data_IF_890657578825
#
_entry.id   IF_890657578825
#
_cell.length_a   1.000
_cell.length_b   1.000
_cell.length_c   1.000
_cell.angle_alpha   90.00
_cell.angle_beta   90.00
_cell.angle_gamma   90.00
#
_symmetry.space_group_name_H-M   'P 1'
#
loop_
_entity.id
_entity.type
_entity.pdbx_description
1 polymer ?
#
# COMPACT_ATOMS: atom_id res chain seq x y z
N UNK A 1 -14.02 -12.73 -12.59
CA UNK A 1 -13.35 -11.40 -11.84
C UNK A 1 -11.69 -11.54 -11.62
N UNK A 2 -11.03 -11.43 -12.31
CA UNK A 2 -9.33 -11.54 -11.53
C UNK A 2 -9.69 -11.03 -10.12
N UNK A 3 -8.95 -11.37 -9.34
CA UNK A 3 -9.12 -10.95 -8.10
C UNK A 3 -7.76 -10.38 -7.86
N UNK A 4 -8.03 -9.15 -7.71
CA UNK A 4 -6.52 -8.83 -7.41
C UNK A 4 -5.83 -8.49 -5.58
N UNK A 5 -4.96 -8.30 -5.49
CA UNK A 5 -4.07 -7.80 -4.14
C UNK A 5 -3.67 -6.66 -3.50
N UNK A 6 -5.22 -5.44 -2.99
CA UNK A 6 -4.57 -4.29 -3.23
C UNK A 6 -3.53 -4.21 -2.53
N UNK A 7 -2.64 -3.21 -2.74
CA UNK A 7 -1.10 -3.17 -1.94
C UNK A 7 -0.67 -1.86 -1.72
N UNK A 8 0.10 -0.97 -0.64
CA UNK A 8 0.18 0.12 -0.86
C UNK A 8 1.81 -0.18 -0.02
N UNK A 9 2.18 1.07 -0.16
CA UNK A 9 4.35 1.26 0.24
C UNK A 9 3.87 0.95 1.44
N UNK A 10 4.70 0.26 2.20
CA UNK A 10 5.35 0.27 3.44
C UNK A 10 5.45 1.61 4.31
N UNK A 11 6.05 2.52 3.27
CA UNK A 11 6.09 4.12 4.09
C UNK A 11 4.79 4.68 4.89
N UNK A 12 3.74 4.35 3.74
CA UNK A 12 2.51 4.69 4.19
C UNK A 12 2.39 4.18 5.51
N UNK A 13 2.02 2.85 6.08
CA UNK A 13 2.33 2.40 7.04
C UNK A 13 3.37 3.14 8.11
N UNK A 14 4.76 2.94 7.79
CA UNK A 14 5.99 3.63 9.02
C UNK A 14 5.81 4.94 9.28
N UNK A 15 4.66 6.09 8.14
CA UNK A 15 4.75 7.21 9.01
C UNK A 15 3.23 7.24 9.89
N UNK A 16 2.31 6.69 9.31
CA UNK A 16 0.95 6.43 10.23
C UNK A 16 1.26 6.21 11.69
N UNK A 17 2.28 4.76 11.81
CA UNK A 17 3.07 4.42 13.06
C UNK A 17 3.56 5.57 13.97
N UNK A 18 4.62 5.88 13.09
CA UNK A 18 5.27 7.57 13.82
C UNK A 18 4.70 8.51 13.91
N UNK A 19 3.25 8.61 13.63
CA UNK A 19 2.53 9.86 13.74
C UNK A 19 1.39 9.45 15.15
N UNK A 20 0.88 8.19 15.57
CA UNK A 20 0.22 7.42 15.79
C UNK A 20 0.90 6.80 17.45
N UNK A 21 2.32 6.93 17.39
CA UNK A 21 2.95 7.09 18.96
C UNK A 21 2.54 7.96 19.88
N UNK A 22 2.72 9.42 18.93
CA UNK A 22 1.99 10.83 19.54
C UNK A 22 1.07 11.07 20.22
N UNK A 23 -0.83 9.88 19.83
CA UNK A 23 -1.50 9.85 20.34
C UNK A 23 -2.05 8.64 21.04
N UNK A 24 -1.24 7.38 21.23
CA UNK A 24 -1.48 6.61 22.20
C UNK A 24 0.08 6.11 22.87
N UNK A 25 0.04 5.56 24.35
CA UNK A 25 1.04 4.88 25.10
C UNK A 25 1.59 3.39 24.13
N UNK A 26 0.79 2.58 24.00
CA UNK A 26 1.18 1.80 23.30
C UNK A 26 0.65 1.60 21.88
N UNK A 27 1.09 1.32 20.99
CA UNK A 27 0.86 1.33 19.90
C UNK A 27 0.71 -0.79 19.23
N UNK A 28 1.04 -1.81 20.07
CA UNK A 28 0.96 -2.75 19.98
C UNK A 28 -0.11 -3.41 19.97
N UNK A 29 -1.35 -3.29 20.53
CA UNK A 29 -2.67 -3.63 20.31
C UNK A 29 -3.13 -3.44 19.29
N UNK A 30 -2.73 -2.03 18.22
CA UNK A 30 -3.02 -1.98 17.26
C UNK A 30 -2.48 -2.51 16.29
N UNK A 31 -1.04 -2.29 16.20
CA UNK A 31 -0.23 -3.23 15.30
C UNK A 31 -0.78 -4.77 15.05
N UNK A 32 -1.01 -5.25 16.12
CA UNK A 32 -1.44 -6.60 16.53
C UNK A 32 -2.77 -7.13 15.74
N UNK A 33 -3.96 -6.49 15.93
CA UNK A 33 -5.48 -6.64 15.89
C UNK A 33 -5.22 -5.96 14.29
N UNK A 34 -4.49 -5.21 13.67
CA UNK A 34 -4.04 -4.49 12.29
C UNK A 34 -3.66 -6.14 11.48
N UNK A 35 -2.60 -7.04 12.22
CA UNK A 35 -1.82 -8.09 12.14
C UNK A 35 -0.67 -7.28 10.68
N UNK A 36 -0.24 -6.02 10.83
CA UNK A 36 0.92 -5.51 10.95
C UNK A 36 1.82 -6.36 10.55
N UNK A 37 3.00 -6.29 9.46
CA UNK A 37 4.67 -6.97 9.87
C UNK A 37 5.08 -6.55 10.63
N UNK A 38 5.44 -7.69 12.06
CA UNK A 38 6.42 -7.09 12.78
C UNK A 38 7.41 -6.23 12.64
N UNK A 39 8.17 -6.43 11.32
CA UNK A 39 9.62 -5.96 10.94
C UNK A 39 9.47 -4.99 9.85
N UNK A 40 8.28 -3.98 9.69
CA UNK A 40 8.10 -2.96 8.65
C UNK A 40 8.91 -1.83 8.29
N UNK A 41 9.94 -1.49 9.19
CA UNK A 41 10.75 -0.61 8.85
C UNK A 41 12.22 -1.36 8.78
N UNK A 42 12.38 -2.81 9.13
CA UNK A 42 13.62 -3.17 8.32
C UNK A 42 13.81 -4.49 7.31
N UNK A 43 12.44 -5.17 6.96
CA UNK A 43 11.97 -5.95 6.33
C UNK A 43 12.88 -5.02 4.49
N UNK A 44 13.29 -5.75 3.18
CA UNK A 44 13.83 -5.11 2.16
C UNK A 44 12.17 -4.87 1.23
N UNK A 45 10.82 -5.40 1.83
CA UNK A 45 9.51 -5.33 1.22
C UNK A 45 9.14 -3.90 1.05
N UNK A 46 8.47 -3.64 -0.07
CA UNK A 46 8.21 -2.78 -0.34
C UNK A 46 7.36 -1.90 -0.12
N UNK A 47 6.08 -3.16 -0.33
CA UNK A 47 4.53 -3.48 -0.44
C UNK A 47 4.22 -3.86 1.10
N UNK A 48 3.14 -3.59 1.88
CA UNK A 48 2.03 -4.24 2.42
C UNK A 48 0.64 -4.65 1.72
N UNK A 49 0.27 -5.70 2.21
CA UNK A 49 -1.21 -5.87 2.15
C UNK A 49 -2.09 -4.80 2.33
N UNK A 50 -2.84 -4.05 1.62
CA UNK A 50 -3.84 -2.50 2.10
C UNK A 50 -4.35 -2.43 2.72
N UNK A 51 -5.25 -4.25 2.98
CA UNK A 51 -6.55 -4.27 3.80
C UNK A 51 -5.46 -4.28 4.92
N UNK A 52 -4.59 -4.85 5.60
CA UNK A 52 -3.53 -4.44 7.22
C UNK A 52 -3.35 -3.02 6.75
N UNK A 53 -3.47 -2.16 6.25
CA UNK A 53 -2.82 -0.87 6.42
C UNK A 53 -4.33 0.04 6.86
N UNK A 54 -5.53 -0.62 6.02
CA UNK A 54 -6.81 -0.10 6.32
C UNK A 54 -7.53 -0.58 8.20
N UNK A 55 -7.33 -2.07 8.37
CA UNK A 55 -7.30 -2.40 10.00
C UNK A 55 -6.24 -1.54 10.91
N UNK A 56 -5.67 -1.02 10.72
CA UNK A 56 -4.62 -0.35 11.04
C UNK A 56 -5.15 1.30 11.22
N UNK A 57 -5.90 2.13 9.85
CA UNK A 57 -6.48 3.16 10.04
C UNK A 57 -7.64 3.15 10.94
N UNK A 58 -8.50 1.60 10.73
CA UNK A 58 -9.61 1.49 11.52
C UNK A 58 -9.58 1.35 12.94
N UNK A 59 -8.77 0.43 13.19
CA UNK A 59 -8.08 0.28 14.69
C UNK A 59 -8.17 1.24 15.73
N UNK A 60 -7.51 2.49 15.03
CA UNK A 60 -6.94 3.40 15.71
C UNK A 60 -8.16 4.56 15.47
N UNK A 61 -9.21 4.31 14.67
CA UNK A 61 -10.55 5.16 14.35
C UNK A 61 -11.33 5.06 15.70
N UNK A 62 -11.08 3.33 16.20
CA UNK A 62 -11.74 3.02 17.18
C UNK A 62 -11.05 3.89 18.77
N UNK A 63 -9.88 4.18 19.04
CA UNK A 63 -8.80 4.10 20.09
C UNK A 63 -8.99 5.64 20.12
N UNK A 64 -9.17 6.49 19.31
CA UNK A 64 -8.98 7.82 19.92
C UNK A 64 -10.01 8.88 19.46
N UNK A 65 -10.47 10.17 19.92
CA UNK A 65 -11.58 11.19 19.64
C UNK A 65 -11.42 11.51 18.35
N UNK A 66 -12.75 11.26 17.80
CA UNK A 66 -13.09 12.00 16.20
C UNK A 66 -12.33 13.16 15.51
N UNK A 67 -12.05 13.91 16.28
CA UNK A 67 -11.41 15.20 15.92
C UNK A 67 -9.27 14.91 15.95
N UNK A 68 -9.16 14.22 17.02
CA UNK A 68 -8.02 13.81 16.97
C UNK A 68 -7.66 12.94 15.81
N UNK A 69 -8.41 11.58 15.39
CA UNK A 69 -7.97 10.90 14.25
C UNK A 69 -8.32 11.89 13.06
N UNK A 70 -8.83 12.83 12.91
CA UNK A 70 -9.12 13.54 11.26
C UNK A 70 -8.02 14.14 11.35
N UNK A 71 -7.05 14.54 12.35
CA UNK A 71 -5.71 14.86 12.33
C UNK A 71 -4.26 14.32 12.12
N UNK A 72 -4.85 13.45 12.59
CA UNK A 72 -3.90 11.83 12.15
C UNK A 72 -3.79 11.63 10.82
N UNK A 73 -5.22 11.45 10.22
CA UNK A 73 -5.10 11.21 9.08
C UNK A 73 -4.71 12.03 7.91
N UNK A 74 -5.04 13.19 8.79
CA UNK A 74 -4.13 14.53 7.63
C UNK A 74 -3.12 14.74 7.88
N UNK A 75 -2.44 14.36 8.87
CA UNK A 75 -1.13 14.66 9.17
C UNK A 75 -0.03 13.89 8.12
N UNK A 76 -0.73 12.67 8.29
CA UNK A 76 -0.24 11.29 7.54
C UNK A 76 -0.33 11.31 6.33
N UNK A 77 -1.36 11.54 5.88
CA UNK A 77 -1.23 11.64 4.47
C UNK A 77 -0.38 12.93 3.68
N UNK A 78 -0.24 13.64 4.20
CA UNK A 78 0.59 15.02 4.42
C UNK A 78 2.43 14.43 4.17
N UNK A 79 2.45 13.93 5.35
CA UNK A 79 3.82 13.23 5.40
C UNK A 79 4.02 12.28 4.15
N UNK A 80 3.07 11.14 3.98
CA UNK A 80 3.32 10.51 2.86
C UNK A 80 3.34 10.90 1.59
N UNK A 81 2.44 11.92 1.24
CA UNK A 81 2.87 12.54 0.15
C UNK A 81 3.79 12.68 -0.23
N UNK A 82 4.88 13.68 0.82
CA UNK A 82 6.37 14.09 0.64
C UNK A 82 6.99 13.52 0.15
N UNK A 83 6.86 11.72 0.73
CA UNK A 83 7.55 10.79 -0.02
C UNK A 83 7.37 10.36 -1.59
N UNK A 84 6.46 10.19 -1.51
CA UNK A 84 6.10 9.67 -3.28
C UNK A 84 6.72 9.52 -3.65
N UNK A 85 7.61 10.85 -3.75
CA UNK A 85 8.10 10.70 -5.00
C UNK A 85 9.84 10.24 -4.69
N UNK A 86 10.00 9.81 -4.01
CA UNK A 86 11.37 9.39 -3.28
C UNK A 86 11.37 7.57 -2.86
N UNK A 87 10.30 7.14 -3.20
CA UNK A 87 10.03 5.54 -2.39
C UNK A 87 10.16 5.34 -4.44
N UNK A 88 9.63 5.74 -5.31
CA UNK A 88 9.51 5.36 -6.35
C UNK A 88 10.85 4.77 -7.30
N UNK A 89 11.05 3.34 -8.11
CA UNK A 89 12.51 3.57 -8.19
C UNK A 89 13.43 4.73 -9.21
N UNK A 90 14.13 4.91 -9.49
CA UNK A 90 14.60 6.46 -9.66
C UNK A 90 14.49 6.26 -11.15
N UNK A 91 13.73 7.00 -11.91
CA UNK A 91 13.34 7.39 -12.97
C UNK A 91 14.28 8.67 -13.49
N UNK A 92 14.65 8.52 -15.08
CA UNK A 92 15.49 9.77 -15.57
C UNK A 92 14.42 10.23 -15.92
N UNK A 93 12.84 10.61 -15.77
CA UNK A 93 12.08 11.37 -16.11
C UNK A 93 11.15 11.74 -15.21
N UNK A 94 10.71 12.62 -14.67
CA UNK A 94 9.54 13.10 -13.99
C UNK A 94 8.25 12.24 -14.62
N UNK A 95 7.92 11.74 -13.97
CA UNK A 95 6.31 10.89 -14.27
C UNK A 95 5.19 12.23 -13.82
N UNK A 96 4.66 11.54 -14.85
CA UNK A 96 3.27 12.35 -15.11
C UNK A 96 2.54 12.24 -13.41
N UNK A 97 1.70 13.14 -12.66
CA UNK A 97 1.12 13.26 -11.61
C UNK A 97 -0.16 11.64 -11.34
N UNK A 98 -0.33 11.56 -12.44
CA UNK A 98 -1.33 10.31 -12.43
C UNK A 98 -0.95 9.16 -12.37
N UNK A 99 0.65 9.08 -12.75
CA UNK A 99 0.92 7.45 -12.54
C UNK A 99 1.67 7.48 -11.31
N UNK A 100 2.31 8.90 -10.43
CA UNK A 100 2.55 9.01 -9.63
C UNK A 100 1.33 8.58 -8.02
N UNK A 101 0.50 9.27 -8.39
CA UNK A 101 -0.16 8.60 -7.16
C UNK A 101 -1.06 6.94 -7.57
N UNK A 102 -1.14 6.70 -8.47
CA UNK A 102 -1.84 5.50 -9.31
C UNK A 102 -0.77 4.38 -8.18
N UNK A 103 0.37 4.36 -8.26
CA UNK A 103 1.83 3.46 -8.02
C UNK A 103 1.41 3.91 -6.57
N UNK A 104 1.03 5.23 -5.92
CA UNK A 104 1.11 5.35 -4.45
C UNK A 104 0.04 5.12 -3.75
N UNK A 105 -1.25 4.99 -4.28
CA UNK A 105 -2.79 4.53 -3.36
C UNK A 105 -3.00 3.19 -4.10
N UNK A 106 -3.91 3.13 -3.31
CA UNK A 106 -4.56 1.44 -3.98
C UNK A 106 -5.34 1.54 -4.68
N UNK A 107 -5.62 2.16 -6.04
CA UNK A 107 -6.00 2.73 -6.72
C UNK A 107 -6.36 1.61 -8.35
N UNK A 108 -6.99 1.12 -8.94
CA UNK A 108 -6.83 0.54 -10.33
C UNK A 108 -7.20 1.45 -11.58
N UNK A 109 -7.63 3.13 -11.28
CA UNK A 109 -8.20 3.76 -12.45
C UNK A 109 -7.67 5.29 -11.47
N UNK A 110 -6.84 6.04 -12.30
CA UNK A 110 -7.64 7.60 -11.81
C UNK A 110 -7.19 8.44 -13.17
N UNK A 111 -8.02 9.49 -13.26
CA UNK A 111 -8.02 10.36 -14.54
C UNK A 111 -8.91 11.93 -13.80
N UNK A 112 -7.96 12.98 -14.61
CA UNK A 112 -8.27 14.21 -14.83
C UNK A 112 -9.65 14.38 -15.47
N UNK A 113 -10.83 14.81 -15.04
CA UNK A 113 -11.85 15.47 -15.80
C UNK A 113 -11.77 16.73 -15.59
N UNK A 114 -12.06 17.43 -16.82
CA UNK A 114 -12.03 18.77 -17.07
C UNK A 114 -13.67 19.52 -17.54
N UNK A 115 -14.39 19.77 -16.40
CA UNK A 115 -15.76 20.66 -16.91
C UNK A 115 -15.80 21.90 -16.85
N UNK A 116 -15.50 22.23 -18.66
CA UNK A 116 -15.72 23.79 -18.72
C UNK A 116 -17.33 24.50 -18.54
N UNK A 117 -17.50 24.80 -17.53
CA UNK A 117 -18.55 25.80 -17.00
C UNK A 117 -19.07 27.06 -17.74
N UNK A 118 -17.72 27.77 -17.73
CA UNK A 118 -17.79 28.55 -18.47
C UNK A 118 -16.58 29.85 -18.87
N UNK A 119 -15.34 30.46 -19.73
CA UNK A 119 -14.82 30.69 -20.05
C UNK A 119 -13.90 31.25 -18.50
N UNK A 120 -14.43 31.60 -17.46
CA UNK A 120 -14.09 32.34 -16.18
C UNK A 120 -14.34 30.91 -15.22
N UNK A 121 -14.89 29.95 -15.21
CA UNK A 121 -15.26 28.72 -14.32
C UNK A 121 -15.46 27.55 -14.98
N UNK A 122 -14.02 26.99 -14.58
CA UNK A 122 -13.54 25.54 -15.09
C UNK A 122 -13.57 25.00 -13.68
N UNK A 123 -13.83 23.25 -13.74
CA UNK A 123 -13.68 22.63 -12.94
C UNK A 123 -12.85 21.77 -13.29
N UNK A 124 -12.04 21.21 -12.12
CA UNK A 124 -10.96 19.98 -12.52
C UNK A 124 -11.69 19.25 -11.57
N UNK A 125 -11.87 18.17 -11.86
CA UNK A 125 -12.10 16.71 -11.09
C UNK A 125 -10.72 15.91 -11.37
N UNK A 126 -10.07 15.28 -10.43
CA UNK A 126 -10.09 13.98 -10.06
C UNK A 126 -10.53 12.91 -9.74
N UNK A 127 -10.81 12.23 -10.42
CA UNK A 127 -11.85 10.55 -10.41
C UNK A 127 -10.65 9.51 -9.52
N UNK A 128 -11.31 8.84 -8.99
CA UNK A 128 -10.20 7.91 -8.16
C UNK A 128 -11.17 6.57 -8.14
N UNK A 129 -10.42 5.53 -8.91
CA UNK A 129 -11.25 4.21 -8.59
C UNK A 129 -10.38 3.18 -7.44
N UNK A 130 -11.08 3.73 -6.32
CA UNK A 130 -10.45 2.63 -5.23
C UNK A 130 -10.58 1.09 -5.84
N UNK A 131 -9.45 0.32 -5.15
CA UNK A 131 -9.69 -0.95 -5.45
C UNK A 131 -10.75 -1.40 -4.15
N UNK A 132 -10.90 -2.89 -3.84
CA UNK A 132 -12.41 -3.20 -3.06
C UNK A 132 -11.56 -3.46 -1.81
N UNK A 133 -12.50 -2.22 -1.18
CA UNK A 133 -12.10 -1.90 0.77
C UNK A 133 -13.22 -1.95 1.87
N UNK A 134 -13.83 -3.69 1.37
CA UNK A 134 -14.23 -4.14 2.23
C UNK A 134 -13.50 -4.49 3.11
N UNK A 135 -14.29 -4.84 4.83
CA UNK A 135 -14.98 -3.98 5.15
C UNK A 135 -14.86 -2.27 5.33
N UNK A 136 -13.47 -1.77 5.21
CA UNK A 136 -12.92 -0.99 5.91
C UNK A 136 -13.24 0.73 4.97
N UNK A 137 -14.19 0.60 4.23
CA UNK A 137 -14.29 1.74 2.61
C UNK A 137 -13.78 3.29 3.62
N UNK A 138 -14.79 3.92 4.48
CA UNK A 138 -14.75 4.97 4.79
C UNK A 138 -13.51 5.68 5.17
N UNK A 139 -13.02 4.90 6.12
CA UNK A 139 -11.38 5.79 6.44
C UNK A 139 -10.53 5.47 5.35
N UNK A 140 -10.27 4.96 4.75
CA UNK A 140 -9.30 4.83 3.69
C UNK A 140 -9.46 5.43 2.74
N UNK A 141 -10.68 5.80 2.02
CA UNK A 141 -11.50 6.80 1.05
C UNK A 141 -10.76 8.01 1.33
N UNK A 142 -11.41 8.41 2.72
CA UNK A 142 -10.57 9.93 3.31
C UNK A 142 -9.35 9.98 3.59
N UNK A 143 -8.67 8.70 3.58
CA UNK A 143 -7.14 9.39 3.66
C UNK A 143 -6.42 8.96 1.93
N UNK A 144 -7.04 8.11 1.09
CA UNK A 144 -7.05 7.98 -0.29
C UNK A 144 -7.16 9.91 -0.64
N UNK A 145 -7.67 10.27 -0.34
CA UNK A 145 -8.21 11.81 -1.15
C UNK A 145 -7.50 12.80 -0.19
N UNK A 146 -7.03 12.21 1.01
CA UNK A 146 -6.15 13.04 1.70
C UNK A 146 -4.80 13.17 0.92
N UNK A 147 -4.21 12.32 0.77
CA UNK A 147 -2.52 12.07 -0.19
C UNK A 147 -3.03 12.55 -1.32
N UNK A 148 -4.33 12.39 -1.94
CA UNK A 148 -4.10 12.92 -3.25
C UNK A 148 -4.00 14.86 -3.71
N UNK A 149 -4.83 14.85 -2.25
CA UNK A 149 -5.29 16.78 -2.56
C UNK A 149 -3.38 16.55 -2.01
N UNK A 150 -2.87 16.36 -0.86
CA UNK A 150 -1.73 16.78 -1.07
C UNK A 150 -0.44 16.98 -1.61
N UNK A 151 -0.89 15.78 -2.45
CA UNK A 151 0.17 15.61 -3.43
C UNK A 151 -0.20 16.43 -4.50
N UNK A 152 -1.10 17.00 -5.04
CA UNK A 152 -1.50 17.55 -6.13
C UNK A 152 -1.63 19.24 -5.64
N UNK A 153 -1.80 19.72 -4.66
CA UNK A 153 -1.61 21.21 -4.39
C UNK A 153 -0.39 21.51 -4.08
N UNK A 154 0.91 20.50 -3.95
CA UNK A 154 2.35 20.92 -3.91
C UNK A 154 2.97 20.61 -5.11
N UNK A 155 2.47 19.84 -6.15
CA UNK A 155 2.52 19.69 -7.41
C UNK A 155 2.03 20.77 -8.10
N UNK A 156 0.84 21.46 -8.06
CA UNK A 156 0.19 22.64 -9.11
C UNK A 156 -0.28 23.54 -7.71
N UNK A 157 0.37 24.67 -8.17
CA UNK A 157 0.03 26.13 -7.42
C UNK A 157 -1.24 26.50 -8.07
N UNK A 158 -2.03 25.87 -8.88
CA UNK A 158 -3.10 26.47 -9.32
C UNK A 158 -4.67 25.52 -8.45
N UNK A 159 -3.67 24.35 -7.38
CA UNK A 159 -4.36 23.78 -6.98
C UNK A 159 -4.43 24.18 -5.76
N UNK A 160 -5.83 24.80 -5.11
CA UNK A 160 -6.28 24.89 -3.76
C UNK A 160 -6.66 23.71 -2.77
N UNK A 161 -7.73 24.53 -2.16
CA UNK A 161 -9.13 23.89 -1.11
C UNK A 161 -9.97 23.14 -2.49
N UNK A 162 -10.37 22.17 -2.10
CA UNK A 162 -11.52 21.12 -3.05
C UNK A 162 -12.70 22.38 -2.70
N UNK A 163 -13.50 22.50 -3.96
CA UNK A 163 -15.00 22.95 -3.76
C UNK A 163 -16.05 21.83 -3.52
N UNK A 164 -15.51 20.36 -3.30
CA UNK A 164 -16.63 19.49 -3.03
C UNK A 164 -15.57 17.64 -3.21
N UNK A 165 -16.11 17.31 -2.46
CA UNK A 165 -15.77 15.40 -3.06
C UNK A 165 -16.67 14.47 -2.88
N UNK A 166 -16.44 13.42 -3.31
CA UNK A 166 -17.65 12.35 -3.70
C UNK A 166 -17.13 10.99 -2.75
N UNK A 167 -17.59 10.23 -2.02
CA UNK A 167 -17.00 8.98 -1.89
C UNK A 167 -17.99 8.01 -2.26
N UNK A 168 -17.51 6.68 -2.18
CA UNK A 168 -18.08 5.62 -2.56
C UNK A 168 -19.18 4.93 -1.64
N UNK A 169 -18.64 5.06 -0.30
CA UNK A 169 -19.43 4.68 1.13
C UNK A 169 -20.64 5.22 0.79
N UNK A 170 -21.02 4.82 1.34
CA UNK A 170 -22.63 5.20 1.45
C UNK A 170 -23.12 4.84 2.88
N UNK A 171 -22.30 5.00 4.22
CA UNK A 171 -22.85 5.46 5.29
C UNK A 171 -22.56 6.78 5.67
N UNK A 172 -23.28 7.43 5.83
CA UNK A 172 -23.24 8.97 6.56
C UNK A 172 -23.08 9.06 7.56
N UNK A 173 -23.91 8.10 8.31
CA UNK A 173 -23.21 8.10 9.94
C UNK A 173 -21.50 8.01 10.04
N UNK A 174 -21.05 7.29 9.21
CA UNK A 174 -19.34 7.71 9.12
C UNK A 174 -19.29 8.58 9.45
N UNK A 175 -19.47 9.51 8.81
CA UNK A 175 -19.03 11.11 8.64
C UNK A 175 -19.62 11.88 10.12
N UNK A 176 -20.62 11.44 10.27
CA UNK A 176 -21.18 12.60 11.68
C UNK A 176 -20.36 11.81 13.03
N UNK A 177 -19.67 10.47 12.49
CA UNK A 177 -18.96 9.68 14.03
C UNK A 177 -17.87 10.39 13.98
N UNK A 178 -16.97 10.94 12.28
CA UNK A 178 -15.86 11.39 12.32
C UNK A 178 -15.65 12.68 12.90
N UNK A 179 -17.22 13.52 13.10
CA UNK A 179 -17.53 15.05 12.95
C UNK A 179 -16.47 15.44 12.49
N UNK A 180 -16.55 15.36 11.04
CA UNK A 180 -15.17 15.97 9.70
C UNK A 180 -16.11 17.51 10.24
N UNK A 181 -15.85 18.51 10.19
CA UNK A 181 -16.00 19.79 10.31
C UNK A 181 -15.26 20.61 9.15
N UNK A 182 -15.70 20.20 8.30
CA UNK A 182 -15.31 20.91 7.03
C UNK A 182 -15.96 21.82 6.24
N UNK A 183 -15.89 23.19 5.64
CA UNK A 183 -16.55 23.98 4.65
C UNK A 183 -16.84 23.35 3.13
N UNK A 184 -15.87 22.01 3.08
CA UNK A 184 -16.24 21.51 1.73
C UNK A 184 -17.42 20.93 1.85
N UNK A 185 -18.21 20.29 0.88
CA UNK A 185 -18.76 19.34 0.75
C UNK A 185 -18.93 18.17 0.40
N UNK A 186 -19.40 16.92 1.35
CA UNK A 186 -19.28 15.78 0.61
C UNK A 186 -20.29 15.17 0.53
N UNK A 187 -20.66 14.25 -0.43
CA UNK A 187 -21.38 13.32 -1.24
C UNK A 187 -20.85 11.94 -1.01
N UNK A 188 -22.03 11.46 -0.59
CA UNK A 188 -21.74 9.57 -0.43
C UNK A 188 -22.32 8.92 -1.21
N UNK A 189 -22.53 8.24 -1.37
CA UNK A 189 -22.89 6.97 -2.50
C UNK A 189 -22.75 6.82 -3.75
N UNK A 190 -21.56 7.52 -4.14
CA UNK A 190 -20.89 7.65 -5.67
C UNK A 190 -20.48 6.85 -6.39
N UNK A 191 -20.38 6.80 -7.66
CA UNK A 191 -20.20 5.48 -8.21
C UNK A 191 -18.02 5.72 -8.21
N UNK A 192 -17.72 6.81 -8.10
CA UNK A 192 -16.33 7.01 -7.80
C UNK A 192 -15.92 7.80 -6.72
N UNK A 193 -14.71 7.60 -5.98
CA UNK A 193 -14.37 8.80 -5.04
C UNK A 193 -13.36 9.91 -5.79
N UNK A 194 -13.82 10.67 -5.20
CA UNK A 194 -13.10 12.17 -6.54
C UNK A 194 -13.06 13.18 -5.86
N UNK A 195 -12.12 14.62 -6.15
CA UNK A 195 -11.96 15.59 -5.73
C UNK A 195 -12.27 16.48 -6.75
N UNK A 196 -13.26 17.83 -6.60
CA UNK A 196 -13.08 18.80 -7.73
C UNK A 196 -12.90 20.15 -6.88
N UNK A 197 -12.43 20.44 -7.75
CA UNK A 197 -11.18 21.96 -7.78
C UNK A 197 -11.84 23.23 -8.68
N UNK A 198 -11.99 24.53 -7.88
CA UNK A 198 -11.70 25.61 -8.65
C UNK A 198 -10.49 25.59 -9.43
N UNK A 199 -10.49 26.11 -10.80
CA UNK A 199 -9.68 25.83 -11.56
C UNK A 199 -9.21 27.11 -13.02
N UNK A 200 -8.76 27.67 -12.97
CA UNK A 200 -8.47 28.82 -14.33
C UNK A 200 -7.83 27.85 -15.26
N UNK A 201 -8.75 27.74 -16.52
CA UNK A 201 -8.34 27.03 -17.62
C UNK A 201 -6.99 27.34 -18.25
N UNK A 202 -6.24 28.36 -17.88
CA UNK A 202 -4.81 29.03 -18.88
C UNK A 202 -3.79 28.12 -18.03
N UNK A 203 -3.67 27.22 -17.46
CA UNK A 203 -2.09 26.68 -16.74
C UNK A 203 -2.21 24.93 -16.69
N UNK A 204 -3.29 24.78 -16.75
CA UNK A 204 -4.21 23.71 -17.29
C UNK A 204 -3.74 22.24 -18.05
N UNK A 205 -3.31 23.28 -18.91
CA UNK A 205 -3.40 22.70 -20.42
C UNK A 205 -2.69 21.17 -20.58
N UNK A 206 -1.85 20.95 -19.62
CA UNK A 206 -0.93 19.51 -19.02
C UNK A 206 -1.85 18.70 -18.66
N UNK A 207 -2.51 18.85 -17.75
CA UNK A 207 -3.12 17.95 -16.99
C UNK A 207 -4.40 17.41 -17.81
N UNK A 208 -5.09 18.48 -18.77
CA UNK A 208 -6.12 17.69 -19.56
C UNK A 208 -6.35 16.55 -20.37
N UNK A 209 -7.38 15.41 -19.80
CA UNK A 209 -7.12 14.33 -20.21
C UNK A 209 -5.82 13.51 -20.46
N UNK A 210 -5.82 13.26 -18.82
CA UNK A 210 -4.63 12.53 -18.56
C UNK A 210 -5.20 11.49 -17.66
N UNK A 211 -4.83 10.10 -18.17
CA UNK A 211 -6.05 8.86 -17.51
C UNK A 211 -4.34 8.22 -16.84
N UNK A 212 -4.44 6.90 -16.22
CA UNK A 212 -3.88 6.25 -15.68
C UNK A 212 -4.71 4.74 -15.36
N UNK A 213 -4.26 4.05 -15.45
CA UNK A 213 -4.97 2.42 -15.06
C UNK A 213 -3.84 2.05 -15.11
N UNK A 214 -3.77 0.92 -13.99
CA UNK A 214 -3.11 -0.03 -12.71
C UNK A 214 -2.59 -1.15 -13.69
N UNK A 215 -1.25 -1.50 -13.93
CA UNK A 215 -0.67 -2.77 -14.58
C UNK A 215 -0.71 -3.82 -14.19
N UNK A 216 -1.40 -4.53 -14.69
CA UNK A 216 -2.34 -6.27 -14.29
C UNK A 216 -0.78 -6.95 -13.95
N UNK A 217 -0.49 -7.22 -13.34
CA UNK A 217 0.91 -8.03 -12.58
C UNK A 217 -0.08 -9.76 -12.82
N UNK A 218 0.66 -10.61 -12.54
CA UNK A 218 -0.33 -11.92 -12.10
C UNK A 218 -0.28 -11.65 -10.95
N UNK A 219 -1.45 -12.89 -10.57
CA UNK A 219 -2.10 -13.06 -9.04
C UNK A 219 -0.50 -13.63 -8.28
N UNK A 220 0.23 -14.69 -8.96
CA UNK A 220 1.55 -15.00 -8.40
C UNK A 220 2.21 -13.69 -7.55
N UNK A 221 2.88 -12.99 -8.81
CA UNK A 221 3.65 -11.63 -8.40
C UNK A 221 2.77 -10.43 -7.51
N UNK A 222 1.36 -10.25 -7.16
CA UNK A 222 0.77 -9.35 -5.98
C UNK A 222 0.83 -10.24 -4.90
N UNK A 223 0.77 -11.44 -5.01
CA UNK A 223 0.87 -12.08 -3.67
C UNK A 223 2.60 -12.50 -3.16
N UNK A 224 3.27 -12.57 -4.15
CA UNK A 224 4.81 -12.51 -3.71
C UNK A 224 5.15 -10.93 -3.32
N UNK A 225 4.91 -9.77 -3.97
CA UNK A 225 4.86 -9.00 -3.01
C UNK A 225 4.00 -8.33 -2.33
N UNK A 226 2.87 -9.26 -1.63
CA UNK A 226 1.90 -8.97 -0.78
C UNK A 226 2.93 -9.70 0.55
N UNK A 227 3.30 -10.97 0.07
CA UNK A 227 3.77 -11.66 1.35
C UNK A 227 5.19 -11.83 2.08
N UNK A 228 6.19 -10.94 0.83
CA UNK A 228 7.70 -10.33 1.08
C UNK A 228 7.70 -9.63 2.43
N UNK A 229 7.02 -8.75 2.80
CA UNK A 229 6.55 -8.12 4.23
C UNK A 229 6.65 -8.73 5.62
N UNK A 230 6.11 -10.45 5.32
CA UNK A 230 6.12 -11.03 6.47
C UNK A 230 7.19 -12.24 6.54
N UNK A 231 8.10 -12.34 5.76
CA UNK A 231 9.21 -12.92 5.90
C UNK A 231 10.30 -12.74 6.46
N UNK A 232 10.71 -13.76 7.07
CA UNK A 232 12.09 -13.87 8.35
C UNK A 232 11.53 -14.19 9.57
N UNK A 233 10.48 -14.60 9.89
CA UNK A 233 10.22 -14.43 11.24
C UNK A 233 9.34 -15.42 11.86
N UNK A 234 8.07 -15.82 11.16
CA UNK A 234 7.31 -16.52 11.15
C UNK A 234 6.87 -17.63 10.42
N UNK A 235 6.69 -18.62 10.28
CA UNK A 235 6.13 -19.55 9.21
C UNK A 235 4.49 -19.38 8.68
N UNK A 236 4.49 -18.58 8.31
CA UNK A 236 3.09 -18.03 7.85
C UNK A 236 2.44 -19.11 6.49
N UNK A 237 1.43 -19.88 7.67
CA UNK A 237 0.58 -20.41 6.49
C UNK A 237 0.10 -19.41 5.50
N UNK A 238 -0.75 -20.57 4.38
CA UNK A 238 -1.59 -20.19 3.63
C UNK A 238 -3.34 -19.38 4.47
N UNK A 239 -3.50 -20.13 5.07
CA UNK A 239 -4.43 -20.11 6.30
C UNK A 239 -4.88 -19.06 6.72
N UNK A 240 -3.23 -18.75 7.54
CA UNK A 240 -3.48 -17.18 8.32
C UNK A 240 -3.03 -16.15 7.15
N UNK A 241 -2.09 -16.42 6.41
CA UNK A 241 -2.11 -15.26 4.95
C UNK A 241 -3.30 -15.07 4.18
N UNK A 242 -4.44 -16.06 4.17
CA UNK A 242 -5.63 -15.61 3.43
C UNK A 242 -6.41 -14.93 4.86
N UNK A 243 -6.10 -14.90 5.75
CA UNK A 243 -6.96 -14.56 6.92
C UNK A 243 -6.29 -12.92 6.58
N UNK A 244 -5.48 -12.40 6.74
CA UNK A 244 -4.50 -10.91 6.29
C UNK A 244 -5.20 -10.59 5.21
N UNK A 245 -5.34 -11.04 3.91
CA UNK A 245 -5.31 -10.38 2.90
C UNK A 245 -6.53 -10.33 2.50
N UNK A 246 -7.62 -11.27 2.84
CA UNK A 246 -9.02 -11.03 2.70
C UNK A 246 -9.12 -11.67 1.60
N UNK A 247 -8.59 -12.84 1.57
CA UNK A 247 -8.58 -13.76 0.04
C UNK A 247 -8.70 -15.10 0.55
N UNK A 248 -10.02 -15.71 0.48
CA UNK A 248 -10.20 -17.53 0.77
C UNK A 248 -9.33 -18.54 -0.03
N UNK A 249 -8.67 -19.12 0.90
CA UNK A 249 -7.36 -20.10 0.54
C UNK A 249 -7.49 -20.48 -0.98
N UNK A 250 -9.03 -21.42 -1.39
CA UNK A 250 -9.28 -21.68 -2.14
C UNK A 250 -9.52 -21.09 -3.84
N UNK A 251 -9.42 -19.75 -3.14
CA UNK A 251 -9.67 -18.92 -4.32
C UNK A 251 -8.13 -18.37 -4.95
N UNK A 252 -6.91 -18.00 -3.53
CA UNK A 252 -5.68 -18.03 -4.12
C UNK A 252 -5.02 -19.38 -4.65
N UNK A 253 -5.52 -20.36 -4.01
CA UNK A 253 -4.65 -21.77 -4.61
C UNK A 253 -5.28 -21.64 -6.40
N UNK A 254 -6.62 -21.22 -6.45
CA UNK A 254 -6.99 -21.49 -7.64
C UNK A 254 -6.07 -20.99 -8.58
N UNK A 255 -6.20 -19.08 -8.22
CA UNK A 255 -5.03 -18.22 -9.25
C UNK A 255 -3.70 -18.63 -8.95
N UNK A 256 -3.13 -19.16 -8.16
CA UNK A 256 -1.82 -19.70 -8.72
C UNK A 256 -1.67 -20.76 -9.23
N UNK A 257 -2.55 -21.81 -9.20
CA UNK A 257 -2.58 -22.77 -9.93
C UNK A 257 -2.84 -22.36 -11.59
N UNK A 258 -3.94 -21.18 -11.98
CA UNK A 258 -3.33 -20.69 -13.17
C UNK A 258 -2.22 -19.69 -13.90
N UNK A 259 -1.50 -19.05 -12.72
CA UNK A 259 -0.36 -18.58 -12.96
C UNK A 259 0.67 -20.24 -12.88
N UNK A 260 0.54 -20.95 -12.76
CA UNK A 260 1.96 -22.86 -12.76
C UNK A 260 1.75 -22.19 -11.38
N UNK A 261 1.72 -21.62 -10.40
CA UNK A 261 2.77 -21.43 -9.42
C UNK A 261 2.37 -22.05 -8.14
N UNK A 262 2.64 -22.09 -6.42
CA UNK A 262 1.55 -21.95 -5.74
C UNK A 262 2.29 -21.68 -4.22
N UNK A 263 1.26 -21.28 -3.09
CA UNK A 263 1.81 -20.58 -2.12
C UNK A 263 3.18 -20.97 -1.53
N UNK A 264 3.63 -22.39 -1.58
CA UNK A 264 4.76 -22.65 -1.04
C UNK A 264 5.84 -22.55 -2.15
N UNK A 265 5.69 -22.55 -3.59
CA UNK A 265 6.93 -22.41 -4.35
C UNK A 265 7.29 -20.88 -3.98
N UNK A 266 6.18 -19.83 -3.93
CA UNK A 266 6.35 -18.62 -4.01
C UNK A 266 7.15 -18.43 -2.27
N UNK A 267 6.57 -19.10 -1.38
CA UNK A 267 6.93 -18.51 -0.17
C UNK A 267 8.72 -19.09 -0.37
N UNK A 268 8.99 -20.29 -0.98
CA UNK A 268 10.50 -20.90 -0.75
C UNK A 268 11.33 -19.85 -1.91
N UNK A 269 10.77 -19.49 -2.52
CA UNK A 269 11.72 -18.26 -3.46
C UNK A 269 12.13 -16.97 -2.81
N UNK A 270 10.66 -16.62 -2.07
CA UNK A 270 11.31 -14.97 -0.87
C UNK A 270 11.82 -15.76 -0.17
N UNK A 271 11.89 -17.15 0.77
CA UNK A 271 12.97 -17.60 1.88
C UNK A 271 14.31 -17.53 1.08
N UNK A 272 14.21 -17.64 -0.16
CA UNK A 272 15.68 -17.66 -0.77
C UNK A 272 16.36 -16.21 -0.78
N UNK A 273 15.37 -15.17 -1.57
CA UNK A 273 16.17 -14.25 -1.83
C UNK A 273 16.19 -13.13 -0.56
N UNK A 274 15.90 -13.13 0.56
CA UNK A 274 15.85 -12.90 2.06
C UNK A 274 16.92 -13.84 2.85
N UNK A 275 17.31 -14.83 2.32
CA UNK A 275 18.54 -15.93 2.72
C UNK A 275 19.69 -14.64 2.05
N UNK A 276 20.09 -15.20 0.87
CA UNK A 276 21.13 -14.23 -0.21
C UNK A 276 21.24 -12.99 0.54
N UNK A 277 20.05 -11.95 0.85
CA UNK A 277 20.21 -10.76 0.83
C UNK A 277 20.98 -10.46 2.61
N UNK A 278 20.50 -11.33 3.45
CA UNK A 278 21.10 -11.32 4.87
C UNK A 278 22.66 -11.87 5.48
N UNK A 279 22.66 -13.08 4.35
CA UNK A 279 23.97 -13.45 4.31
C UNK A 279 25.26 -11.84 3.73
N UNK A 280 24.50 -11.49 3.09
CA UNK A 280 25.70 -10.49 2.29
C UNK A 280 25.54 -9.02 3.46
N UNK A 281 24.11 -8.86 3.43
CA UNK A 281 24.41 -7.56 4.61
C UNK A 281 24.53 -7.97 5.85
N UNK A 282 24.75 -9.13 6.33
CA UNK A 282 24.72 -9.33 7.91
C UNK A 282 26.05 -9.98 8.56
N UNK A 283 26.59 -10.86 7.50
CA UNK A 283 27.45 -11.94 7.57
C UNK A 283 26.71 -12.78 8.47
N UNK A 284 25.56 -12.85 8.75
CA UNK A 284 24.75 -13.63 8.85
C UNK A 284 25.29 -15.44 8.73
N UNK A 285 25.38 -16.20 10.00
CA UNK A 285 25.23 -18.11 9.70
C UNK A 285 24.60 -18.35 8.89
N UNK A 286 24.71 -19.44 8.27
CA UNK A 286 23.73 -20.46 7.75
C UNK A 286 22.61 -21.09 8.54
N UNK A 287 23.32 -21.52 9.68
CA UNK A 287 22.29 -21.67 11.03
C UNK A 287 21.40 -20.57 11.44
N UNK A 288 21.90 -19.29 11.40
CA UNK A 288 21.25 -17.88 11.94
C UNK A 288 19.95 -18.16 11.19
N UNK A 289 20.20 -18.29 9.75
CA UNK A 289 19.31 -17.84 8.38
C UNK A 289 18.31 -19.09 8.29
N UNK A 290 18.90 -20.54 8.59
CA UNK A 290 17.56 -21.23 8.61
C UNK A 290 16.94 -21.45 9.78
N UNK A 291 17.25 -20.83 10.95
CA UNK A 291 16.59 -21.32 12.09
C UNK A 291 15.33 -19.77 11.85
N UNK A 292 15.72 -18.35 11.43
CA UNK A 292 15.18 -17.65 11.08
C UNK A 292 14.16 -17.88 10.31
N UNK A 293 14.37 -18.60 8.89
CA UNK A 293 13.01 -18.83 8.06
C UNK A 293 12.43 -20.14 8.40
N UNK A 294 12.71 -20.18 9.71
CA UNK A 294 11.54 -21.42 10.33
C UNK A 294 11.75 -22.90 10.03
N UNK A 295 13.15 -23.25 9.40
CA UNK A 295 13.18 -24.57 9.25
C UNK A 295 13.63 -25.28 10.32
N UNK A 296 12.69 -26.55 10.41
CA UNK A 296 13.62 -27.38 11.32
C UNK A 296 14.83 -27.92 11.62
N UNK A 297 15.67 -27.86 10.94
CA UNK A 297 17.43 -27.92 10.74
C UNK A 297 18.07 -27.37 9.29
N UNK A 298 19.55 -26.40 9.88
CA UNK A 298 19.50 -26.21 8.69
C UNK A 298 20.16 -26.94 7.36
N UNK A 299 19.60 -28.52 7.51
CA UNK A 299 20.02 -29.30 6.41
C UNK A 299 19.09 -29.22 5.42
N UNK A 300 17.71 -28.95 5.62
CA UNK A 300 16.40 -28.73 5.35
C UNK A 300 16.87 -27.04 4.41
N UNK A 301 17.37 -26.20 5.05
CA UNK A 301 17.19 -25.07 4.01
C UNK A 301 18.64 -24.94 3.05
N UNK A 302 20.08 -26.21 3.47
CA UNK A 302 20.69 -26.26 2.26
C UNK A 302 20.41 -26.53 1.22
N UNK A 303 19.24 -27.87 1.44
CA UNK A 303 18.52 -28.18 0.53
C UNK A 303 17.68 -28.12 -0.52
N UNK A 304 16.96 -27.12 -0.10
CA UNK A 304 16.42 -25.71 -0.31
C UNK A 304 16.88 -25.02 -1.24
N UNK A 305 18.19 -23.89 -0.84
CA UNK A 305 18.58 -23.64 -1.17
C UNK A 305 19.61 -23.66 -2.97
N UNK A 306 20.39 -25.04 -2.20
CA UNK A 306 21.10 -25.77 -3.43
C UNK A 306 19.59 -26.03 -4.45
N UNK A 307 18.13 -26.85 -4.62
CA UNK A 307 17.80 -26.58 -4.99
C UNK A 307 17.15 -25.59 -6.35
N UNK A 308 17.45 -24.34 -5.63
CA UNK A 308 16.92 -23.15 -6.26
C UNK A 308 18.12 -22.38 -6.95
N UNK A 309 19.41 -22.88 -6.26
CA UNK A 309 20.80 -21.90 -6.40
C UNK A 309 21.47 -23.00 -6.92
N UNK A 310 21.20 -24.11 -7.61
CA UNK A 310 22.51 -25.11 -7.86
C UNK A 310 23.71 -24.87 -7.09
N UNK A 311 23.29 -24.41 -6.24
CA UNK A 311 24.88 -24.02 -4.72
C UNK A 311 24.70 -24.01 -3.35
N UNK A 312 25.47 -24.68 -2.96
CA UNK A 312 25.11 -24.74 -1.40
C UNK A 312 25.48 -22.54 -0.90
N UNK A 313 24.37 -22.62 -0.23
CA UNK A 313 24.46 -21.21 0.72
C UNK A 313 26.06 -20.57 0.67
N UNK A 314 26.62 -21.83 1.52
CA UNK A 314 28.27 -21.12 1.38
C UNK A 314 29.14 -21.21 0.11
N UNK A 315 29.10 -21.79 -1.36
CA UNK A 315 29.63 -21.69 -2.07
C UNK A 315 28.85 -20.48 -2.73
N UNK A 316 27.66 -20.26 -3.15
CA UNK A 316 26.77 -18.76 -3.81
C UNK A 316 27.78 -17.54 -2.56
N UNK A 317 27.39 -17.39 -1.54
CA UNK A 317 28.30 -16.53 -0.54
C UNK A 317 29.80 -16.40 -1.07
N UNK A 318 30.82 -17.36 -0.91
CA UNK A 318 31.92 -16.82 -1.17
C UNK A 318 32.35 -16.63 -3.13
N UNK A 319 31.41 -16.78 -3.78
CA UNK A 319 31.35 -16.78 -5.16
C UNK A 319 30.70 -15.20 -5.42
N UNK A 320 29.94 -14.47 -4.41
CA UNK A 320 29.14 -13.34 -4.18
C UNK A 320 30.48 -12.48 -3.41
N UNK A 321 31.13 -12.70 -2.85
CA UNK A 321 32.58 -11.99 -1.88
C UNK A 321 33.52 -11.77 -3.34
N UNK A 322 33.58 -12.36 -4.27
CA UNK A 322 34.87 -12.60 -5.44
C UNK A 322 34.57 -11.28 -6.41
N UNK A 323 33.29 -10.67 -6.48
CA UNK A 323 32.92 -10.13 -7.63
C UNK A 323 32.90 -8.53 -7.06
#
# INVERSE_FOLDING_TARGET
MSKTIPLIHKAAAIIQLDILKQYVEDVWPIINDAQLPIYLESTSAKYIPFRVFSKLLQATSEQMPSQEFTTFIQQGAERYSMVIDTIKPPTKTRLPLLDVLGEALPIHQAEFLHNPLNKQNSQLCLELKVEDMEPFSLVCELYTICVAHYYLTRNCSDIKEPSKYHLVSQEKSGLDKLQISTDTPQFMGQPNTALFYHSTINKLGSLQQSNWEKVNHSFSSQLSDALESYIGRQDLSLEAFSDIIGIPVRTIQRHLAQDGSSYRKIKESLNIAFAKRVMIEREASISDVSEHLGYADPSQFIRAFRKAENLTPLQWYKRKQQL
#
